data_IF_058026005357
#
_entry.id   IF_058026005357
#
_cell.length_a   1.000
_cell.length_b   1.000
_cell.length_c   1.000
_cell.angle_alpha   90.00
_cell.angle_beta   90.00
_cell.angle_gamma   90.00
#
_symmetry.space_group_name_H-M   'P 1'
#
loop_
_entity.id
_entity.type
_entity.pdbx_description
1 polymer ?
#
# COMPACT_ATOMS: atom_id res chain seq x y z
N UNK A 1 -2.98 -32.11 -34.16
CA UNK A 1 -3.26 -31.78 -32.95
C UNK A 1 -1.69 -32.44 -32.64
N UNK A 2 -0.86 -31.11 -31.65
CA UNK A 2 0.29 -30.97 -31.11
C UNK A 2 0.27 -31.41 -29.95
N UNK A 3 0.70 -32.66 -29.38
CA UNK A 3 1.09 -32.91 -27.91
C UNK A 3 2.39 -32.48 -27.68
N UNK A 4 2.41 -31.34 -26.71
CA UNK A 4 3.69 -30.95 -26.10
C UNK A 4 3.80 -31.56 -24.86
N UNK A 5 4.89 -32.63 -24.76
CA UNK A 5 5.03 -33.43 -23.55
C UNK A 5 6.18 -32.44 -23.07
N UNK A 6 5.78 -31.82 -21.85
CA UNK A 6 6.75 -30.95 -21.15
C UNK A 6 7.43 -32.11 -20.26
N UNK A 7 8.96 -32.16 -20.50
CA UNK A 7 9.71 -33.01 -19.73
C UNK A 7 9.63 -32.57 -18.18
N UNK A 8 9.40 -32.98 -17.27
CA UNK A 8 9.06 -32.63 -16.18
C UNK A 8 10.41 -32.72 -14.94
N UNK A 9 11.84 -32.39 -15.42
CA UNK A 9 13.18 -32.30 -15.02
C UNK A 9 13.26 -30.91 -14.27
N UNK A 10 12.71 -30.00 -15.38
CA UNK A 10 13.42 -28.41 -14.84
C UNK A 10 12.08 -27.60 -13.72
N UNK A 11 11.31 -28.18 -13.14
CA UNK A 11 10.29 -27.61 -12.59
C UNK A 11 10.53 -27.05 -11.14
N UNK A 12 11.54 -27.85 -10.47
CA UNK A 12 12.04 -27.50 -9.48
C UNK A 12 12.45 -26.55 -9.03
N UNK A 13 13.84 -25.92 -9.10
CA UNK A 13 14.42 -24.59 -9.05
C UNK A 13 13.76 -23.51 -9.42
N UNK A 14 13.05 -23.32 -10.59
CA UNK A 14 12.54 -22.37 -11.13
C UNK A 14 11.24 -21.91 -10.62
N UNK A 15 10.22 -22.87 -10.08
CA UNK A 15 9.66 -22.77 -9.33
C UNK A 15 9.10 -21.59 -8.10
N UNK A 16 10.45 -22.61 -7.53
CA UNK A 16 11.39 -21.94 -5.95
C UNK A 16 11.49 -20.27 -6.00
N UNK A 17 12.16 -20.60 -6.80
CA UNK A 17 12.63 -18.70 -7.36
C UNK A 17 11.79 -18.03 -7.78
N UNK A 18 10.91 -18.28 -8.40
CA UNK A 18 9.22 -17.06 -8.57
C UNK A 18 8.56 -17.12 -7.58
N UNK A 19 8.47 -18.28 -6.29
CA UNK A 19 8.02 -18.00 -5.01
C UNK A 19 8.58 -17.42 -4.94
N UNK A 20 10.07 -16.94 -4.24
CA UNK A 20 10.56 -15.96 -3.47
C UNK A 20 10.41 -14.64 -3.77
N UNK A 21 10.47 -14.79 -5.47
CA UNK A 21 10.57 -13.34 -6.06
C UNK A 21 9.05 -12.63 -6.03
N UNK A 22 7.96 -13.11 -5.91
CA UNK A 22 6.62 -13.01 -5.37
C UNK A 22 6.32 -12.67 -4.34
N UNK A 23 6.79 -13.46 -3.46
CA UNK A 23 6.95 -13.47 -1.84
C UNK A 23 7.42 -11.85 -1.55
N UNK A 24 9.30 -11.86 -1.92
CA UNK A 24 9.76 -10.20 -1.89
C UNK A 24 9.10 -9.00 -2.51
N UNK A 25 7.99 -9.18 -3.63
CA UNK A 25 7.32 -8.29 -4.02
C UNK A 25 6.02 -7.96 -3.09
N UNK A 26 5.89 -8.81 -2.44
CA UNK A 26 4.67 -8.62 -1.92
C UNK A 26 4.67 -7.96 -0.76
N UNK A 27 5.88 -8.35 -0.13
CA UNK A 27 6.45 -7.84 1.28
C UNK A 27 6.40 -6.19 1.21
N UNK A 28 8.02 -6.30 -0.11
CA UNK A 28 7.75 -4.69 -0.57
C UNK A 28 7.02 -3.92 -0.82
N UNK A 29 5.83 -4.28 -1.19
CA UNK A 29 4.80 -3.42 -1.75
C UNK A 29 3.74 -3.28 -0.36
N UNK A 30 4.06 -4.08 0.54
CA UNK A 30 3.10 -3.90 2.04
C UNK A 30 3.82 -2.98 2.58
N UNK A 31 5.56 -2.98 3.06
CA UNK A 31 6.23 -2.00 3.66
C UNK A 31 5.94 -0.72 2.89
N UNK A 32 6.29 -0.35 1.74
CA UNK A 32 5.85 1.02 0.93
C UNK A 32 4.60 1.14 1.32
N UNK A 33 3.38 0.71 1.08
CA UNK A 33 2.06 0.95 1.70
C UNK A 33 2.05 1.54 3.17
N UNK A 34 2.50 0.82 4.06
CA UNK A 34 2.99 1.07 5.21
C UNK A 34 3.56 2.65 5.47
N UNK A 35 4.37 2.64 4.95
CA UNK A 35 5.25 3.84 5.38
C UNK A 35 4.52 5.18 4.66
N UNK A 36 3.97 5.12 3.44
CA UNK A 36 3.06 6.36 3.21
C UNK A 36 2.07 6.49 4.13
N UNK A 37 1.18 5.50 4.98
CA UNK A 37 0.70 5.73 5.90
C UNK A 37 0.80 6.19 6.83
N UNK A 38 2.14 5.88 7.18
CA UNK A 38 2.82 6.35 8.57
C UNK A 38 3.04 8.16 8.51
N UNK A 39 3.79 8.09 7.02
CA UNK A 39 3.89 9.92 6.78
C UNK A 39 2.99 10.63 6.58
N UNK A 40 1.87 9.83 5.85
CA UNK A 40 0.31 10.96 6.09
C UNK A 40 -0.02 11.36 7.63
N UNK A 41 -0.25 9.91 8.23
CA UNK A 41 -0.25 10.26 9.67
C UNK A 41 0.20 10.95 10.56
N UNK A 42 1.73 11.51 10.16
CA UNK A 42 2.24 12.57 10.83
C UNK A 42 2.27 12.98 10.49
N UNK A 43 2.00 13.54 9.11
CA UNK A 43 1.54 15.44 8.41
C UNK A 43 0.25 15.35 9.00
N UNK A 44 -0.66 14.89 9.13
CA UNK A 44 -2.16 15.11 9.60
C UNK A 44 -1.67 15.43 11.00
N UNK A 45 -1.33 15.16 12.07
CA UNK A 45 -1.03 15.12 13.43
C UNK A 45 -0.55 16.10 13.21
N UNK A 46 0.64 16.90 12.74
CA UNK A 46 1.17 18.25 13.24
C UNK A 46 0.72 19.01 12.09
N UNK A 47 -0.37 19.01 11.50
CA UNK A 47 -1.37 19.98 11.03
C UNK A 47 -2.67 19.92 12.12
N UNK A 48 -2.92 19.40 13.18
CA UNK A 48 -3.82 19.07 14.60
C UNK A 48 -4.98 18.47 14.09
N UNK A 49 -4.34 17.39 12.91
CA UNK A 49 -5.90 16.55 12.85
C UNK A 49 -5.62 15.12 12.91
N UNK A 50 -6.44 14.52 13.82
CA UNK A 50 -6.04 13.47 14.78
C UNK A 50 -6.09 12.23 13.98
N UNK A 51 -6.60 11.99 12.89
CA UNK A 51 -6.99 10.76 11.67
C UNK A 51 -6.54 11.03 10.75
N UNK A 52 -5.91 10.12 9.82
CA UNK A 52 -5.68 10.08 8.36
C UNK A 52 -6.81 8.63 8.00
N UNK A 53 -7.06 9.23 6.99
CA UNK A 53 -7.72 8.34 6.22
C UNK A 53 -7.42 7.99 4.58
N UNK A 54 -7.37 6.79 4.85
CA UNK A 54 -6.78 6.74 2.90
C UNK A 54 -7.87 5.76 2.06
N UNK A 55 -8.02 6.20 0.63
CA UNK A 55 -9.03 5.75 -0.03
C UNK A 55 -8.92 4.25 -0.98
N UNK A 56 -9.72 3.98 -1.32
CA UNK A 56 -9.29 2.82 -2.34
C UNK A 56 -8.37 3.52 -3.86
N UNK A 57 -8.05 4.67 -3.89
CA UNK A 57 -7.88 5.64 -4.72
C UNK A 57 -6.10 5.55 -4.35
N UNK A 58 -5.91 5.19 -3.18
CA UNK A 58 -4.44 5.73 -2.34
C UNK A 58 -4.47 6.94 -2.15
N UNK A 59 -5.54 7.64 -2.13
CA UNK A 59 -5.32 9.40 -1.79
C UNK A 59 -5.61 8.89 -0.28
N UNK A 60 -4.84 10.13 0.28
CA UNK A 60 -5.08 10.06 1.80
C UNK A 60 -5.69 12.18 2.09
N UNK A 61 -6.78 11.46 3.34
CA UNK A 61 -6.85 12.85 3.72
C UNK A 61 -6.83 12.70 5.22
N UNK A 62 -6.68 14.29 5.69
CA UNK A 62 -6.54 14.26 6.93
C UNK A 62 -8.01 14.85 7.19
N UNK A 63 -8.59 13.67 8.80
CA UNK A 63 -9.67 14.12 8.92
C UNK A 63 -9.64 14.50 10.85
N UNK A 64 -10.54 15.55 11.31
CA UNK A 64 -10.74 16.19 12.47
C UNK A 64 -12.51 16.26 12.68
N UNK A 65 -12.99 15.43 13.78
CA UNK A 65 -14.11 15.84 14.26
C UNK A 65 -14.29 17.34 14.93
N UNK A 66 -15.28 18.42 14.62
CA UNK A 66 -15.47 19.46 15.05
C UNK A 66 -17.28 19.19 15.41
N UNK A 67 -17.70 19.50 16.71
CA UNK A 67 -18.85 18.66 17.09
C UNK A 67 -19.59 17.85 16.07
N UNK A 68 -20.40 18.25 15.44
CA UNK A 68 -21.07 16.98 14.71
C UNK A 68 -20.65 16.66 12.93
N UNK A 69 -19.88 17.32 12.83
CA UNK A 69 -19.23 17.28 11.42
C UNK A 69 -17.59 16.81 11.48
N UNK A 70 -17.80 16.12 10.68
CA UNK A 70 -15.74 15.29 10.01
C UNK A 70 -15.63 16.85 9.11
N UNK A 71 -13.98 16.94 9.39
CA UNK A 71 -13.37 17.79 8.52
C UNK A 71 -13.10 17.11 7.76
N UNK A 72 -12.97 17.06 6.33
CA UNK A 72 -11.85 16.00 5.67
C UNK A 72 -10.99 17.28 4.62
N UNK A 73 -9.71 17.03 5.24
CA UNK A 73 -9.03 17.54 4.06
C UNK A 73 -7.99 16.96 3.35
N UNK A 74 -7.40 17.31 2.28
CA UNK A 74 -6.59 16.56 1.53
C UNK A 74 -5.43 16.64 1.74
N UNK A 75 -4.89 15.55 1.84
CA UNK A 75 -3.14 15.64 2.26
C UNK A 75 -2.42 16.96 1.82
N UNK A 76 -2.52 16.93 0.38
CA UNK A 76 -1.90 17.52 -0.35
C UNK A 76 -2.22 19.12 -0.06
N UNK A 77 -3.31 19.85 0.60
CA UNK A 77 -3.25 20.99 1.49
C UNK A 77 -3.11 20.89 2.29
N UNK A 78 -2.97 20.04 3.53
CA UNK A 78 -1.55 20.27 4.53
C UNK A 78 -0.07 20.16 4.82
N UNK A 79 0.17 19.75 3.49
CA UNK A 79 2.00 19.53 3.19
C UNK A 79 2.45 21.02 2.52
N UNK A 80 1.69 21.83 2.13
CA UNK A 80 2.42 23.38 1.84
C UNK A 80 3.26 23.70 3.08
#
# INVERSE_FOLDING_TARGET
>A
MMNIEINGKELGPVSSLLTILAFGAIVAFSIGATYKRMEATSACLQAGYPQSKMDWQLKTYCVKRQEQSDIVVPLSEVRK
#
